data_IF_706351589618
#
_entry.id   IF_706351589618
#
_cell.length_a   1.000
_cell.length_b   1.000
_cell.length_c   1.000
_cell.angle_alpha   90.00
_cell.angle_beta   90.00
_cell.angle_gamma   90.00
#
_symmetry.space_group_name_H-M   'P 1'
#
loop_
_entity.id
_entity.type
_entity.pdbx_description
1 polymer ?
#
# COMPACT_ATOMS: atom_id res chain seq x y z
N UNK A 1 12.34 -12.14 -22.70
CA UNK A 1 12.52 -10.76 -22.83
C UNK A 1 12.31 -10.09 -24.63
N UNK A 2 11.37 -9.64 -25.26
CA UNK A 2 11.58 -9.23 -26.49
C UNK A 2 11.88 -7.81 -26.58
N UNK A 3 12.31 -7.87 -27.26
CA UNK A 3 13.24 -5.90 -27.66
C UNK A 3 12.47 -5.54 -28.94
N UNK A 4 11.89 -4.72 -29.30
CA UNK A 4 11.36 -3.88 -30.40
C UNK A 4 12.38 -3.19 -30.95
N UNK A 5 12.87 -3.60 -32.13
CA UNK A 5 14.01 -3.22 -33.24
C UNK A 5 14.07 -1.64 -33.20
N UNK A 6 14.18 -0.74 -33.24
CA UNK A 6 14.37 0.69 -33.74
C UNK A 6 15.77 1.05 -33.67
N UNK A 7 15.68 1.96 -34.91
CA UNK A 7 16.88 3.07 -34.90
C UNK A 7 17.16 4.29 -33.99
N UNK A 8 18.24 4.03 -33.80
CA UNK A 8 18.70 5.12 -32.25
C UNK A 8 18.36 6.68 -32.60
N UNK A 9 18.18 6.97 -34.15
CA UNK A 9 17.72 8.46 -34.09
C UNK A 9 16.30 8.16 -33.71
N UNK A 10 15.19 7.25 -33.82
CA UNK A 10 13.83 7.85 -33.24
C UNK A 10 13.55 7.57 -32.02
N UNK A 11 15.01 6.44 -30.92
CA UNK A 11 14.91 6.81 -30.17
C UNK A 11 15.32 8.14 -29.13
N UNK A 12 16.01 8.55 -30.10
CA UNK A 12 17.16 9.64 -29.23
C UNK A 12 15.42 11.37 -29.77
N UNK A 13 14.56 10.74 -30.28
CA UNK A 13 13.92 12.36 -30.77
C UNK A 13 13.05 12.00 -29.89
N UNK A 14 12.62 10.52 -29.30
CA UNK A 14 11.35 10.43 -28.59
C UNK A 14 11.38 10.99 -27.22
N UNK A 15 13.04 10.59 -26.72
CA UNK A 15 13.36 11.20 -25.60
C UNK A 15 13.40 12.64 -25.07
N UNK A 16 13.61 13.66 -26.24
CA UNK A 16 14.20 14.91 -25.88
C UNK A 16 12.41 15.79 -26.03
N UNK A 17 12.30 16.59 -25.10
CA UNK A 17 11.87 17.94 -25.00
C UNK A 17 12.34 18.77 -24.78
N UNK A 18 11.38 19.98 -25.61
CA UNK A 18 11.92 21.40 -25.67
C UNK A 18 13.58 21.10 -25.84
N UNK A 19 14.20 20.23 -27.18
CA UNK A 19 15.75 20.14 -27.34
C UNK A 19 16.44 19.91 -26.54
N UNK A 20 15.88 19.52 -25.33
CA UNK A 20 16.35 18.73 -23.87
C UNK A 20 16.61 17.44 -24.06
N UNK A 21 17.26 15.98 -23.64
CA UNK A 21 17.13 14.86 -23.62
C UNK A 21 16.40 14.96 -22.30
N UNK A 22 15.12 14.13 -22.17
CA UNK A 22 14.89 13.65 -20.54
C UNK A 22 14.59 12.72 -20.33
N UNK A 23 14.38 11.59 -21.45
CA UNK A 23 14.33 10.19 -21.73
C UNK A 23 12.79 9.71 -21.96
N UNK A 24 12.67 8.47 -22.32
CA UNK A 24 11.52 7.99 -22.80
C UNK A 24 11.31 7.04 -21.79
N UNK A 25 9.80 6.41 -22.16
CA UNK A 25 9.14 5.30 -20.87
C UNK A 25 9.68 3.69 -21.94
N UNK A 26 10.40 2.80 -21.58
CA UNK A 26 11.02 1.66 -22.01
C UNK A 26 10.30 0.42 -22.39
N UNK A 27 9.65 0.40 -21.09
CA UNK A 27 8.92 -0.80 -20.18
C UNK A 27 7.83 -0.85 -21.11
N UNK A 28 6.85 -0.07 -21.60
CA UNK A 28 5.67 -0.77 -22.60
C UNK A 28 5.97 -0.36 -23.63
N UNK A 29 6.80 0.32 -24.12
CA UNK A 29 7.40 0.48 -25.92
C UNK A 29 8.45 -0.28 -26.11
N UNK A 30 9.55 -0.58 -25.73
CA UNK A 30 10.32 -1.56 -26.53
C UNK A 30 11.01 -2.98 -25.58
N UNK A 31 10.11 -3.27 -24.13
CA UNK A 31 10.04 -4.19 -23.53
C UNK A 31 8.71 -5.01 -23.65
N UNK A 32 8.83 -6.47 -24.27
CA UNK A 32 7.62 -6.56 -24.82
C UNK A 32 7.77 -7.97 -23.56
N UNK A 33 6.54 -8.63 -23.43
CA UNK A 33 6.55 -9.86 -22.77
C UNK A 33 6.81 -10.63 -23.63
N UNK A 34 7.57 -12.13 -22.91
CA UNK A 34 8.03 -12.97 -23.98
C UNK A 34 7.26 -13.82 -24.81
N UNK A 35 7.45 -14.58 -25.67
CA UNK A 35 6.76 -15.16 -26.53
C UNK A 35 5.93 -16.40 -25.80
N UNK A 36 6.45 -16.50 -24.89
CA UNK A 36 5.79 -18.11 -23.67
C UNK A 36 4.97 -17.63 -23.28
N UNK A 37 4.19 -16.33 -22.45
CA UNK A 37 3.53 -15.64 -21.62
C UNK A 37 2.56 -15.81 -22.89
N UNK A 38 2.60 -15.52 -24.08
CA UNK A 38 1.34 -15.35 -24.81
C UNK A 38 0.39 -16.80 -25.68
N UNK A 39 2.08 -17.42 -25.53
CA UNK A 39 1.40 -18.91 -25.79
C UNK A 39 1.24 -19.52 -24.73
N UNK A 40 1.15 -19.51 -23.62
CA UNK A 40 0.51 -19.95 -22.59
C UNK A 40 -1.09 -19.03 -22.34
N UNK A 41 -1.11 -18.32 -22.07
CA UNK A 41 -2.40 -17.55 -22.49
C UNK A 41 -3.38 -18.04 -23.45
N UNK A 42 -2.67 -18.23 -24.62
CA UNK A 42 -3.84 -18.78 -25.67
C UNK A 42 -3.99 -20.71 -25.57
N UNK A 43 -3.39 -21.40 -25.36
CA UNK A 43 -3.24 -22.81 -24.89
C UNK A 43 -4.26 -22.94 -24.13
N UNK A 44 -4.14 -21.80 -22.81
CA UNK A 44 -4.98 -22.83 -21.54
C UNK A 44 -5.91 -21.58 -21.24
N UNK A 45 -6.13 -20.82 -22.57
CA UNK A 45 -7.59 -19.84 -22.32
C UNK A 45 -8.90 -21.02 -21.68
N UNK A 46 -8.83 -22.12 -21.86
CA UNK A 46 -10.24 -22.49 -21.57
C UNK A 46 -10.29 -23.13 -20.12
N UNK A 47 -8.67 -23.08 -19.10
CA UNK A 47 -8.60 -23.39 -17.85
C UNK A 47 -8.52 -21.89 -17.25
N UNK A 48 -7.82 -20.85 -17.75
CA UNK A 48 -7.68 -20.12 -16.90
C UNK A 48 -8.74 -19.06 -16.43
N UNK A 49 -9.06 -18.89 -15.33
CA UNK A 49 -10.12 -18.01 -14.99
C UNK A 49 -9.47 -16.45 -14.75
N UNK A 50 -9.93 -15.11 -14.76
CA UNK A 50 -9.57 -14.04 -14.13
C UNK A 50 -9.91 -14.17 -12.79
N UNK A 51 -8.80 -13.75 -11.48
CA UNK A 51 -9.01 -14.11 -10.69
C UNK A 51 -10.23 -13.04 -9.61
N UNK A 52 -10.77 -12.00 -10.20
CA UNK A 52 -12.09 -11.59 -9.93
C UNK A 52 -13.27 -12.38 -10.16
N UNK A 53 -13.53 -13.23 -11.02
CA UNK A 53 -14.38 -14.43 -11.12
C UNK A 53 -14.12 -14.91 -9.58
N UNK A 54 -13.48 -15.64 -9.32
CA UNK A 54 -13.67 -16.29 -8.12
C UNK A 54 -13.23 -15.79 -6.72
N UNK A 55 -12.93 -15.05 -6.71
CA UNK A 55 -12.15 -14.47 -5.42
C UNK A 55 -12.73 -12.39 -5.52
N UNK A 56 -13.04 -11.95 -4.41
CA UNK A 56 -12.91 -10.59 -4.16
C UNK A 56 -12.01 -9.78 -3.75
N UNK A 57 -11.74 -8.83 -4.79
CA UNK A 57 -10.75 -8.18 -4.85
C UNK A 57 -10.30 -7.01 -4.24
N UNK A 58 -9.89 -6.41 -3.07
CA UNK A 58 -9.85 -5.18 -2.57
C UNK A 58 -8.29 -4.11 -2.45
N UNK A 59 -8.47 -3.35 -2.80
CA UNK A 59 -7.41 -2.60 -2.20
C UNK A 59 -7.11 -2.34 -1.05
N UNK A 60 -5.67 -2.48 -0.59
CA UNK A 60 -5.19 -1.35 0.37
C UNK A 60 -5.32 -1.14 0.98
N UNK A 61 -5.18 -0.68 2.75
CA UNK A 61 -5.41 0.83 3.58
C UNK A 61 -5.29 2.08 2.97
N UNK A 62 -5.64 2.94 2.78
CA UNK A 62 -5.24 3.65 2.54
C UNK A 62 -5.54 5.00 3.24
N UNK A 63 -4.56 5.48 4.20
CA UNK A 63 -4.58 6.14 5.16
C UNK A 63 -4.35 7.63 4.69
N UNK A 64 -3.69 7.83 3.43
CA UNK A 64 -3.49 9.55 3.71
C UNK A 64 -2.54 10.15 4.11
N UNK A 65 -2.23 9.18 5.44
CA UNK A 65 -0.70 9.96 6.21
C UNK A 65 0.06 8.52 6.69
N UNK A 66 0.71 8.30 6.22
CA UNK A 66 1.58 6.90 6.64
C UNK A 66 2.39 6.85 8.08
N UNK A 67 2.64 8.03 8.20
CA UNK A 67 3.49 8.23 9.26
C UNK A 67 2.45 9.01 10.40
N UNK A 68 1.30 9.12 10.60
CA UNK A 68 0.46 9.26 11.24
C UNK A 68 -0.26 8.29 11.64
N UNK A 69 -0.61 7.04 10.79
CA UNK A 69 -1.18 5.87 10.92
C UNK A 69 -0.89 4.60 11.45
N UNK A 70 0.60 4.59 10.89
CA UNK A 70 1.40 3.41 11.13
C UNK A 70 2.68 3.50 11.82
N UNK A 71 2.60 2.95 13.38
CA UNK A 71 3.35 3.05 14.37
C UNK A 71 3.86 2.31 14.63
N UNK A 72 5.49 1.92 15.31
CA UNK A 72 6.77 1.62 15.33
C UNK A 72 6.42 1.32 16.84
N UNK A 73 7.18 0.63 17.42
CA UNK A 73 7.37 0.26 18.76
C UNK A 73 7.44 2.07 19.49
N UNK A 74 8.64 2.18 18.87
CA UNK A 74 9.13 3.53 19.16
C UNK A 74 8.75 4.32 19.30
N UNK A 75 7.31 5.16 18.15
CA UNK A 75 6.27 5.57 18.29
C UNK A 75 5.69 5.40 19.52
N UNK A 76 4.75 3.93 19.39
CA UNK A 76 3.82 4.21 20.98
C UNK A 76 4.51 3.88 21.41
N UNK A 77 6.34 3.97 22.02
CA UNK A 77 6.32 3.95 23.18
C UNK A 77 6.46 5.83 23.81
N UNK A 78 6.56 6.21 22.62
CA UNK A 78 7.08 7.68 22.92
C UNK A 78 5.85 8.67 23.39
N UNK A 79 4.74 8.00 22.65
CA UNK A 79 3.93 8.54 22.97
C UNK A 79 2.30 7.97 23.63
N UNK A 80 3.21 7.06 24.66
CA UNK A 80 2.21 6.42 25.35
C UNK A 80 0.79 5.20 24.81
N UNK A 81 1.07 5.47 23.56
CA UNK A 81 -0.52 5.61 23.11
C UNK A 81 -1.16 4.06 23.59
N UNK A 82 -2.37 3.73 24.18
CA UNK A 82 -3.08 2.92 24.37
C UNK A 82 -3.02 1.45 23.93
N UNK A 83 -3.04 0.06 23.91
CA UNK A 83 -2.62 -0.89 23.25
C UNK A 83 -4.40 -1.06 22.63
N UNK A 84 -5.04 -0.75 23.31
CA UNK A 84 -6.57 -0.63 22.70
C UNK A 84 -6.64 -0.17 21.24
N UNK A 85 -5.99 1.01 21.39
CA UNK A 85 -6.16 1.73 19.88
C UNK A 85 -5.04 1.39 18.86
N UNK A 86 -4.62 0.25 19.07
CA UNK A 86 -3.37 -0.31 17.77
C UNK A 86 -3.63 -1.74 17.73
N UNK A 87 -3.72 -1.68 16.17
CA UNK A 87 -3.87 -3.03 15.75
C UNK A 87 -2.93 -3.54 14.83
N UNK A 88 -2.12 -4.86 15.02
CA UNK A 88 -1.25 -4.96 14.39
C UNK A 88 -1.58 -5.51 12.71
N UNK A 89 -0.65 -4.92 12.01
CA UNK A 89 -1.15 -4.83 10.41
C UNK A 89 0.08 -4.75 9.83
N UNK A 90 -0.15 -5.08 8.28
CA UNK A 90 1.30 -4.93 7.52
C UNK A 90 0.56 -3.95 6.59
N UNK A 91 2.13 -2.91 6.84
CA UNK A 91 2.20 -1.86 6.35
C UNK A 91 3.36 -1.98 4.75
N UNK A 92 3.70 -3.12 4.44
CA UNK A 92 4.82 -3.02 4.02
C UNK A 92 5.38 -4.97 3.38
N UNK A 93 4.91 -5.01 2.31
CA UNK A 93 5.56 -6.91 1.95
C UNK A 93 6.88 -6.69 2.55
N UNK A 94 7.73 -5.95 2.62
CA UNK A 94 9.27 -5.66 2.44
C UNK A 94 9.41 -6.34 3.95
N UNK A 95 8.25 -5.77 4.72
CA UNK A 95 8.32 -6.95 6.60
C UNK A 95 7.98 -7.97 6.56
N UNK A 96 7.70 -8.91 5.73
CA UNK A 96 7.20 -10.53 5.62
C UNK A 96 8.52 -10.74 4.71
N UNK A 97 9.12 -11.89 6.11
CA UNK A 97 10.41 -12.73 5.54
C UNK A 97 9.46 -14.09 5.05
N UNK A 98 8.48 -14.56 5.32
CA UNK A 98 8.07 -15.71 4.58
C UNK A 98 6.28 -15.51 3.95
N UNK A 99 6.23 -16.45 3.14
CA UNK A 99 5.03 -16.53 2.11
C UNK A 99 3.50 -16.38 3.45
N UNK A 100 3.51 -17.16 4.27
CA UNK A 100 2.34 -17.05 5.71
C UNK A 100 3.43 -16.51 6.67
N UNK A 101 2.39 -15.48 7.38
CA UNK A 101 3.00 -14.69 8.72
C UNK A 101 1.83 -14.50 9.35
N UNK A 102 2.23 -14.15 10.34
CA UNK A 102 1.19 -14.22 11.72
C UNK A 102 0.97 -13.09 12.55
N UNK A 103 0.75 -12.33 13.66
CA UNK A 103 0.78 -10.99 14.46
C UNK A 103 2.08 -10.87 15.00
N UNK A 104 3.02 -12.41 15.03
CA UNK A 104 4.12 -11.81 15.63
C UNK A 104 5.29 -11.98 15.03
N UNK A 105 4.97 -12.02 13.83
CA UNK A 105 5.96 -11.28 12.49
C UNK A 105 5.89 -9.85 12.28
N UNK A 106 4.59 -8.95 13.06
CA UNK A 106 4.67 -7.66 12.36
C UNK A 106 5.10 -6.65 13.42
N UNK A 107 6.04 -5.86 12.53
CA UNK A 107 6.42 -4.61 13.51
C UNK A 107 5.87 -3.55 14.09
N UNK A 108 4.92 -3.01 12.94
CA UNK A 108 3.97 -2.39 12.83
C UNK A 108 2.33 -2.22 13.51
N UNK A 109 1.79 -1.34 14.16
CA UNK A 109 0.25 -1.32 14.33
C UNK A 109 -0.37 -0.23 13.40
N UNK A 110 -1.65 -0.50 12.96
CA UNK A 110 -2.09 0.52 12.59
C UNK A 110 -3.02 1.58 14.27
N UNK A 111 -3.08 2.78 13.69
CA UNK A 111 -3.84 3.32 15.00
C UNK A 111 -5.31 2.78 14.79
N UNK A 112 -6.26 2.68 15.31
CA UNK A 112 -7.11 2.31 15.14
C UNK A 112 -8.42 2.90 16.07
N UNK A 113 -9.12 4.23 15.95
CA UNK A 113 -10.39 4.98 16.86
C UNK A 113 -11.03 5.10 16.10
N UNK A 114 -12.25 4.73 16.85
CA UNK A 114 -13.98 4.43 16.61
C UNK A 114 -14.24 5.34 17.11
N UNK A 115 -14.42 5.96 18.46
CA UNK A 115 -14.47 6.95 19.49
C UNK A 115 -14.83 8.39 18.71
N UNK A 116 -15.03 9.43 19.16
CA UNK A 116 -15.22 10.53 19.22
C UNK A 116 -14.20 11.56 20.01
N UNK A 117 -14.01 12.82 19.84
CA UNK A 117 -12.93 12.88 21.02
C UNK A 117 -13.20 13.08 22.28
N UNK A 118 -14.55 13.57 22.14
CA UNK A 118 -15.16 13.91 24.09
C UNK A 118 -15.25 12.57 24.26
N UNK A 119 -15.01 10.78 23.82
CA UNK A 119 -15.32 9.82 24.98
C UNK A 119 -13.71 9.47 24.52
N UNK A 120 -12.55 10.47 24.02
CA UNK A 120 -11.38 10.04 24.21
C UNK A 120 -10.17 11.08 25.34
N UNK A 121 -11.37 11.76 26.17
CA UNK A 121 -10.47 12.41 27.33
C UNK A 121 -9.61 11.79 27.95
N UNK A 122 -8.88 12.58 28.67
CA UNK A 122 -7.40 12.23 28.98
C UNK A 122 -6.93 10.89 29.09
N UNK A 123 -7.01 10.35 27.68
CA UNK A 123 -6.38 9.65 27.42
C UNK A 123 -5.04 9.80 26.22
N UNK A 124 -3.69 9.44 26.07
CA UNK A 124 -2.89 9.74 25.35
C UNK A 124 -2.98 9.63 23.96
N UNK A 125 -3.95 8.91 23.29
CA UNK A 125 -4.30 8.94 21.78
C UNK A 125 -4.79 10.32 21.34
N UNK A 126 -5.69 10.72 22.55
CA UNK A 126 -5.92 12.17 22.42
C UNK A 126 -5.27 12.73 21.63
N UNK A 127 -4.17 12.82 22.99
CA UNK A 127 -2.82 13.80 22.61
C UNK A 127 -2.44 13.84 21.37
N UNK A 128 -2.06 12.42 20.88
CA UNK A 128 -1.17 12.20 19.94
C UNK A 128 -1.95 12.75 18.34
N UNK A 129 -3.42 12.46 18.41
CA UNK A 129 -4.45 13.47 17.53
C UNK A 129 -3.93 14.85 17.17
N UNK A 130 -4.05 15.84 18.71
CA UNK A 130 -3.93 16.61 19.05
C UNK A 130 -2.61 17.40 18.14
N UNK A 131 -1.53 16.80 19.12
CA UNK A 131 -0.36 16.85 19.04
C UNK A 131 0.52 16.75 17.84
N UNK A 132 0.11 15.26 17.47
CA UNK A 132 1.10 15.26 16.21
C UNK A 132 0.44 14.94 15.11
N UNK A 133 -1.04 15.14 14.88
CA UNK A 133 -1.81 15.29 13.96
C UNK A 133 -1.92 16.31 13.38
N UNK A 134 -3.35 16.97 14.44
CA UNK A 134 -3.40 18.71 14.24
C UNK A 134 -2.78 19.75 13.77
N UNK A 135 -1.90 19.73 14.80
CA UNK A 135 -0.85 20.94 15.17
C UNK A 135 0.40 20.91 13.87
N UNK A 136 -0.08 19.99 13.23
CA UNK A 136 1.01 19.81 11.79
C UNK A 136 -0.04 19.42 10.71
N UNK A 137 -0.77 19.96 10.45
CA UNK A 137 -2.02 20.56 9.62
C UNK A 137 -2.37 18.97 9.03
N UNK A 138 -2.00 17.57 9.06
CA UNK A 138 -2.09 16.20 8.66
C UNK A 138 -3.49 16.36 8.18
N UNK A 139 -4.40 16.80 9.03
CA UNK A 139 -6.24 16.43 8.80
C UNK A 139 -6.54 17.36 7.59
N UNK A 140 -5.21 18.77 7.55
CA UNK A 140 -5.33 19.80 6.47
C UNK A 140 -5.28 19.55 5.02
N UNK A 141 -4.48 17.80 4.80
CA UNK A 141 -3.90 17.50 3.56
C UNK A 141 -4.88 17.47 2.89
N UNK A 142 -4.64 17.59 1.18
CA UNK A 142 -5.57 16.83 -0.03
C UNK A 142 -6.13 15.54 0.50
N UNK A 143 -5.13 15.06 1.01
CA UNK A 143 -6.17 13.07 1.20
C UNK A 143 -6.76 13.54 1.86
N UNK A 144 -7.21 13.99 2.99
CA UNK A 144 -8.52 14.06 4.03
C UNK A 144 -9.52 15.70 3.27
N UNK A 145 -9.52 16.28 2.61
CA UNK A 145 -10.32 16.96 1.87
C UNK A 145 -11.61 16.10 1.72
N UNK A 146 -12.33 15.24 1.58
CA UNK A 146 -13.49 14.39 1.55
C UNK A 146 -13.47 13.44 2.59
N UNK A 147 -12.63 14.17 3.83
CA UNK A 147 -13.04 13.00 5.20
C UNK A 147 -13.70 13.71 6.09
N UNK A 148 -14.19 13.46 6.73
CA UNK A 148 -15.22 14.01 8.04
C UNK A 148 -14.32 14.82 8.76
N UNK A 149 -14.14 16.50 8.96
CA UNK A 149 -13.33 17.26 9.60
C UNK A 149 -12.90 16.58 11.12
N UNK A 150 -14.18 16.26 11.86
CA UNK A 150 -14.45 15.74 13.14
C UNK A 150 -14.03 14.64 13.11
N UNK A 151 -13.78 14.00 12.45
CA UNK A 151 -13.61 12.51 12.61
C UNK A 151 -12.08 11.57 11.56
N UNK A 152 -11.26 12.89 11.26
CA UNK A 152 -10.44 12.61 10.46
C UNK A 152 -9.52 11.97 10.33
N UNK A 153 -9.19 11.62 11.77
CA UNK A 153 -8.38 10.23 11.94
C UNK A 153 -9.14 8.88 12.21
N UNK A 154 -10.24 8.57 11.78
CA UNK A 154 -10.57 7.34 11.17
C UNK A 154 -10.21 6.87 10.68
N UNK A 155 -9.92 5.82 10.40
CA UNK A 155 -9.96 4.73 8.91
C UNK A 155 -10.54 3.38 9.05
N UNK A 156 -10.56 3.19 8.07
CA UNK A 156 -11.45 2.21 7.40
C UNK A 156 -10.52 0.73 7.25
N UNK A 157 -10.66 -0.12 8.01
CA UNK A 157 -10.12 -1.08 7.88
C UNK A 157 -10.63 -2.12 7.17
N UNK A 158 -9.50 -2.88 6.22
CA UNK A 158 -9.67 -4.14 5.46
C UNK A 158 -8.87 -4.99 5.38
N UNK A 159 -9.59 -6.28 5.06
CA UNK A 159 -8.71 -7.50 6.02
C UNK A 159 -8.82 -8.54 4.26
N UNK A 160 -7.79 -9.02 4.16
CA UNK A 160 -8.20 -10.26 3.58
C UNK A 160 -6.53 -11.38 3.74
N UNK A 161 -7.30 -12.55 3.61
CA UNK A 161 -6.61 -13.62 4.04
C UNK A 161 -5.17 -13.77 2.93
N UNK A 162 -5.44 -13.62 1.50
CA UNK A 162 -4.07 -13.27 0.95
C UNK A 162 -3.80 -12.13 -0.17
N UNK A 163 -2.12 -11.40 0.44
CA UNK A 163 -1.89 -10.54 0.50
C UNK A 163 -0.90 -10.20 -1.09
N UNK A 164 -1.42 -10.16 -2.41
CA UNK A 164 -0.76 -9.95 -3.64
C UNK A 164 -0.28 -8.06 -3.17
N UNK A 165 1.13 -8.12 -3.47
CA UNK A 165 2.07 -6.79 -3.77
C UNK A 165 1.98 -6.52 -4.89
N UNK A 166 1.26 -5.22 -5.14
CA UNK A 166 0.83 -4.16 -5.66
C UNK A 166 2.20 -3.85 -7.23
N UNK A 167 3.37 -3.63 -6.61
CA UNK A 167 4.46 -3.01 -7.24
C UNK A 167 5.47 -4.33 -7.32
N UNK A 168 5.38 -4.86 -8.68
CA UNK A 168 5.91 -6.37 -8.62
C UNK A 168 8.09 -5.59 -8.92
N UNK A 169 8.99 -6.17 -7.98
CA UNK A 169 10.17 -6.36 -8.16
C UNK A 169 10.45 -7.76 -8.69
N UNK A 170 11.29 -8.09 -8.20
CA UNK A 170 12.24 -9.19 -7.98
C UNK A 170 10.95 -11.08 -7.57
N UNK A 171 10.15 -10.60 -7.08
CA UNK A 171 9.22 -11.66 -6.11
C UNK A 171 7.89 -11.51 -6.54
N UNK A 172 7.28 -12.38 -7.42
CA UNK A 172 6.09 -12.71 -7.56
C UNK A 172 5.64 -13.56 -6.35
N UNK A 173 5.53 -13.05 -4.77
CA UNK A 173 4.95 -14.15 -3.96
C UNK A 173 3.43 -13.22 -3.50
N UNK A 174 2.76 -14.32 -3.08
CA UNK A 174 1.19 -13.83 -2.86
C UNK A 174 1.46 -14.24 -0.77
N UNK A 175 1.49 -13.59 0.34
CA UNK A 175 1.62 -13.60 1.13
C UNK A 175 0.06 -14.30 1.78
N UNK A 176 -0.01 -15.16 2.23
CA UNK A 176 -0.90 -15.66 3.36
C UNK A 176 -0.76 -14.97 5.39
N UNK A 177 -2.22 -14.79 5.41
CA UNK A 177 -2.40 -13.68 6.26
C UNK A 177 -3.05 -14.52 7.81
N UNK A 178 -2.43 -15.33 8.53
CA UNK A 178 -2.79 -16.34 9.38
C UNK A 178 -4.02 -15.92 10.31
N UNK A 179 -3.75 -15.00 10.70
CA UNK A 179 -4.94 -13.98 11.96
C UNK A 179 -5.64 -13.30 11.47
N UNK A 180 -5.96 -13.06 10.01
CA UNK A 180 -6.76 -12.43 9.02
C UNK A 180 -6.68 -10.66 9.84
N UNK A 181 -5.45 -10.45 9.67
CA UNK A 181 -5.36 -8.72 10.39
C UNK A 181 -5.59 -7.94 9.42
N UNK A 182 -5.75 -6.95 9.52
CA UNK A 182 -5.74 -5.73 7.95
C UNK A 182 -4.31 -5.12 7.94
#
# INVERSE_FOLDING_TARGET
MRIVIMRQSNLYAEGLENGKYIGSKWGGKYLRAPNIFFTILRKDKDVLVPLKDVANIIAGIITGANSFFYLTQTDIKAWEIEEKYLISTVKTPKELKTISFSRHDLRQKILYVEGRKNELDKTNVLEYILKHGESKNIHLRRSFENRDPMHWYKVRLKKARLLWVDLRGDKHVCHYNQDYLP
#
